data_IF_854310564694
#
_entry.id   IF_854310564694
#
_cell.length_a   1.000
_cell.length_b   1.000
_cell.length_c   1.000
_cell.angle_alpha   90.00
_cell.angle_beta   90.00
_cell.angle_gamma   90.00
#
_symmetry.space_group_name_H-M   'P 1'
#
loop_
_entity.id
_entity.type
_entity.pdbx_description
1 polymer ?
#
# COMPACT_ATOMS: atom_id res chain seq x y z
N UNK A 1 15.11 -20.77 -14.91
CA UNK A 1 14.22 -20.26 -14.80
C UNK A 1 15.23 -18.79 -13.68
N UNK A 2 15.38 -17.89 -14.00
CA UNK A 2 15.79 -16.83 -13.46
C UNK A 2 14.47 -15.73 -12.54
N UNK A 3 15.12 -15.33 -11.40
CA UNK A 3 14.19 -14.47 -10.96
C UNK A 3 14.43 -12.93 -11.26
N UNK A 4 13.93 -12.32 -11.93
CA UNK A 4 14.13 -10.65 -12.41
C UNK A 4 13.67 -9.97 -11.17
N UNK A 5 14.20 -9.35 -10.31
CA UNK A 5 13.45 -8.23 -9.29
C UNK A 5 13.84 -6.78 -9.72
N UNK A 6 12.83 -6.21 -10.16
CA UNK A 6 13.03 -5.08 -10.93
C UNK A 6 12.76 -3.84 -9.46
N UNK A 7 13.42 -2.73 -9.34
CA UNK A 7 13.11 -1.67 -8.53
C UNK A 7 13.89 -0.26 -9.29
N UNK A 8 12.96 0.54 -8.44
CA UNK A 8 13.07 2.08 -8.94
C UNK A 8 12.34 1.75 -10.58
N UNK A 9 11.51 1.09 -11.20
CA UNK A 9 10.82 0.89 -12.41
C UNK A 9 9.62 0.90 -11.88
N UNK A 10 8.47 1.40 -12.66
CA UNK A 10 6.83 1.37 -12.39
C UNK A 10 6.27 0.41 -13.50
N UNK A 11 5.33 -0.65 -13.36
CA UNK A 11 4.41 -1.23 -14.08
C UNK A 11 3.62 -0.63 -14.76
N UNK A 12 3.63 -0.46 -16.67
CA UNK A 12 3.03 0.28 -17.18
C UNK A 12 1.92 -0.88 -17.84
N UNK A 13 1.87 -1.96 -18.19
CA UNK A 13 0.83 -3.12 -18.75
C UNK A 13 1.40 -4.18 -19.07
N UNK A 14 0.62 -5.48 -19.64
CA UNK A 14 0.70 -6.72 -19.79
C UNK A 14 0.41 -6.49 -21.60
N UNK A 15 1.39 -7.19 -22.14
CA UNK A 15 1.07 -7.52 -23.77
C UNK A 15 1.14 -9.13 -24.25
N UNK A 16 -0.20 -9.63 -24.26
CA UNK A 16 -0.58 -11.01 -24.62
C UNK A 16 0.43 -12.13 -25.31
N UNK A 17 0.29 -13.33 -25.34
CA UNK A 17 0.61 -13.93 -26.22
C UNK A 17 0.27 -13.95 -27.37
N UNK A 18 0.90 -14.00 -28.65
CA UNK A 18 0.56 -14.05 -30.58
C UNK A 18 1.34 -14.92 -30.97
N UNK A 19 0.84 -15.40 -32.54
CA UNK A 19 1.64 -15.90 -33.91
C UNK A 19 3.37 -15.41 -33.53
N UNK A 20 3.49 -14.67 -33.39
CA UNK A 20 5.41 -14.11 -33.49
C UNK A 20 5.63 -13.82 -32.16
N UNK A 21 4.75 -13.98 -30.85
CA UNK A 21 5.18 -13.92 -29.93
C UNK A 21 4.52 -15.41 -28.58
N UNK A 22 5.27 -16.37 -28.77
CA UNK A 22 4.15 -17.06 -27.56
C UNK A 22 4.11 -16.97 -26.12
N UNK A 23 4.93 -16.15 -25.57
CA UNK A 23 4.37 -15.37 -24.48
C UNK A 23 4.26 -14.34 -24.02
N UNK A 24 4.06 -14.11 -22.98
CA UNK A 24 3.75 -12.71 -21.99
C UNK A 24 4.87 -11.52 -21.73
N UNK A 25 4.73 -10.58 -21.67
CA UNK A 25 5.80 -9.39 -21.89
C UNK A 25 5.33 -8.92 -20.60
N UNK A 26 5.57 -8.30 -19.66
CA UNK A 26 5.77 -6.95 -18.54
C UNK A 26 6.01 -5.94 -19.44
N UNK A 27 4.84 -4.58 -19.62
CA UNK A 27 5.71 -3.32 -19.82
C UNK A 27 5.96 -2.51 -18.88
N UNK A 28 7.68 -2.51 -18.49
CA UNK A 28 7.97 -1.32 -17.82
C UNK A 28 8.48 0.14 -18.03
N UNK A 29 8.19 1.04 -17.30
CA UNK A 29 9.03 2.20 -17.68
C UNK A 29 9.35 3.05 -16.40
N UNK A 30 10.51 3.90 -16.81
CA UNK A 30 11.21 4.38 -15.72
C UNK A 30 10.63 5.61 -14.79
N UNK A 31 9.34 6.56 -15.37
CA UNK A 31 8.69 7.40 -14.95
C UNK A 31 7.46 6.31 -13.53
N UNK A 32 6.91 7.30 -12.82
CA UNK A 32 5.73 7.31 -12.30
C UNK A 32 4.63 7.27 -13.55
N UNK A 33 3.92 6.49 -13.19
CA UNK A 33 2.59 6.59 -14.62
C UNK A 33 1.56 7.79 -13.53
N UNK A 34 0.99 9.00 -15.26
CA UNK A 34 0.48 9.92 -14.62
C UNK A 34 -0.89 9.21 -13.77
N UNK A 35 -1.20 9.63 -12.40
CA UNK A 35 -2.29 9.13 -12.07
C UNK A 35 -3.50 9.76 -12.35
N UNK A 36 -4.34 9.20 -13.61
CA UNK A 36 -5.39 9.93 -14.28
C UNK A 36 -6.64 10.59 -12.88
N UNK A 37 -6.37 11.41 -12.23
CA UNK A 37 -7.31 12.20 -11.49
C UNK A 37 -8.64 12.13 -11.94
N UNK A 38 -9.85 10.64 -12.44
CA UNK A 38 -11.12 10.65 -12.98
C UNK A 38 -12.26 11.42 -11.74
N UNK A 39 -11.43 12.85 -11.71
CA UNK A 39 -12.46 13.36 -10.82
C UNK A 39 -12.88 15.10 -11.25
N UNK A 40 -12.79 15.13 -12.74
CA UNK A 40 -13.09 16.31 -13.78
C UNK A 40 -14.58 16.20 -13.94
N UNK A 41 -15.82 16.20 -13.19
CA UNK A 41 -17.36 16.24 -13.13
C UNK A 41 -17.35 17.66 -13.25
N UNK A 42 -16.85 18.29 -14.27
CA UNK A 42 -17.75 19.93 -14.71
C UNK A 42 -18.94 20.03 -14.51
N UNK A 43 -19.56 20.63 -13.45
CA UNK A 43 -21.05 20.94 -13.07
C UNK A 43 -21.27 22.18 -13.66
N UNK A 44 -21.19 22.23 -15.06
CA UNK A 44 -21.96 24.02 -15.87
C UNK A 44 -22.97 23.77 -16.89
N UNK A 45 -24.54 23.39 -16.04
CA UNK A 45 -25.40 23.84 -17.28
C UNK A 45 -25.23 25.14 -18.01
N UNK A 46 -25.33 24.96 -19.01
CA UNK A 46 -26.03 25.79 -19.95
C UNK A 46 -26.53 24.94 -21.48
N UNK A 47 -28.23 25.29 -21.43
CA UNK A 47 -28.97 24.26 -22.56
C UNK A 47 -28.35 25.22 -23.74
N UNK A 48 -28.53 24.09 -24.84
CA UNK A 48 -29.56 24.45 -26.27
C UNK A 48 -29.07 22.88 -27.12
N UNK A 49 -30.18 23.06 -28.38
CA UNK A 49 -30.48 22.02 -29.13
C UNK A 49 -29.38 21.75 -30.33
N UNK A 50 -29.94 20.63 -30.66
CA UNK A 50 -29.40 19.21 -31.67
C UNK A 50 -27.75 18.57 -32.08
N UNK A 51 -27.89 17.53 -32.96
CA UNK A 51 -28.55 16.27 -32.62
C UNK A 51 -27.43 15.14 -32.64
N UNK A 52 -28.03 14.04 -32.29
CA UNK A 52 -27.41 12.86 -31.96
C UNK A 52 -26.31 12.47 -33.35
N UNK A 53 -25.25 12.03 -32.74
CA UNK A 53 -23.82 11.64 -33.27
C UNK A 53 -23.24 10.33 -32.50
N UNK A 54 -23.43 9.13 -33.27
CA UNK A 54 -22.36 8.07 -32.74
C UNK A 54 -21.42 7.84 -31.84
N UNK A 55 -21.71 7.67 -30.69
CA UNK A 55 -20.43 7.44 -30.48
C UNK A 55 -19.81 5.83 -30.61
N UNK A 56 -18.50 6.28 -31.81
CA UNK A 56 -17.40 5.42 -31.83
C UNK A 56 -16.36 5.82 -30.95
N UNK A 57 -15.85 4.79 -29.81
CA UNK A 57 -14.16 4.95 -29.35
C UNK A 57 -13.90 6.17 -28.51
N UNK A 58 -13.16 5.78 -27.85
CA UNK A 58 -12.44 6.67 -26.88
C UNK A 58 -10.98 5.09 -26.24
N UNK A 59 -10.63 4.86 -26.93
CA UNK A 59 -8.97 3.96 -26.92
C UNK A 59 -8.51 5.40 -26.42
N UNK A 60 -7.95 5.37 -25.05
CA UNK A 60 -7.20 6.29 -24.43
C UNK A 60 -5.61 5.99 -25.08
N UNK A 61 -5.44 7.35 -26.06
CA UNK A 61 -4.18 7.66 -26.90
C UNK A 61 -3.19 7.80 -25.74
N UNK A 62 -2.56 6.98 -25.32
CA UNK A 62 -1.13 7.25 -24.47
C UNK A 62 -0.14 7.75 -25.82
N UNK A 63 0.47 8.72 -25.47
CA UNK A 63 1.36 9.66 -26.59
C UNK A 63 2.29 8.24 -26.16
N UNK A 64 2.69 7.94 -27.49
CA UNK A 64 3.76 7.15 -27.38
C UNK A 64 4.99 7.78 -27.77
N UNK A 65 5.50 8.72 -27.19
CA UNK A 65 6.41 9.32 -27.41
C UNK A 65 7.49 9.36 -26.09
N UNK A 66 6.58 8.64 -24.48
CA UNK A 66 7.46 9.28 -23.82
C UNK A 66 8.10 7.48 -23.07
N UNK A 67 9.30 7.31 -23.79
CA UNK A 67 10.19 5.97 -23.28
C UNK A 67 9.86 5.04 -23.62
N UNK A 68 9.95 4.22 -24.59
CA UNK A 68 10.11 2.64 -25.30
C UNK A 68 10.18 1.83 -23.95
N UNK A 69 9.31 1.38 -23.37
CA UNK A 69 9.27 0.43 -22.25
C UNK A 69 9.86 -0.30 -22.24
N UNK A 70 10.64 -1.27 -21.46
CA UNK A 70 11.56 -2.65 -21.13
C UNK A 70 10.33 -3.56 -21.30
N UNK A 71 10.58 -4.42 -22.18
CA UNK A 71 10.05 -5.68 -22.67
C UNK A 71 10.25 -7.14 -21.74
N UNK A 72 10.25 -7.83 -20.72
CA UNK A 72 10.42 -8.53 -20.17
C UNK A 72 9.39 -10.08 -20.54
N UNK A 73 9.28 -11.11 -20.52
CA UNK A 73 9.00 -11.92 -20.43
C UNK A 73 8.31 -12.58 -19.22
N UNK A 74 7.08 -12.85 -18.94
CA UNK A 74 6.90 -13.53 -17.63
C UNK A 74 6.09 -14.74 -17.76
N UNK A 75 6.38 -15.47 -17.22
CA UNK A 75 5.26 -17.09 -16.51
C UNK A 75 4.77 -16.49 -15.31
N UNK A 76 5.28 -15.35 -14.19
CA UNK A 76 4.97 -15.24 -12.78
C UNK A 76 5.20 -14.04 -12.93
N UNK A 77 3.73 -13.16 -12.35
CA UNK A 77 4.06 -11.57 -12.16
C UNK A 77 3.62 -11.66 -10.59
N UNK A 78 4.64 -11.11 -9.70
CA UNK A 78 3.98 -10.86 -7.97
C UNK A 78 3.79 -9.03 -8.34
N UNK A 79 2.49 -8.73 -7.75
CA UNK A 79 2.08 -7.49 -7.59
C UNK A 79 2.86 -7.00 -5.92
N UNK A 80 3.92 -5.93 -5.78
CA UNK A 80 4.37 -5.96 -4.50
C UNK A 80 4.75 -4.43 -4.46
N UNK A 81 3.66 -3.54 -5.16
CA UNK A 81 4.02 -1.87 -6.15
C UNK A 81 3.21 -1.34 -4.41
N UNK A 82 2.79 -1.72 -3.45
CA UNK A 82 1.93 -1.08 -2.98
C UNK A 82 0.46 -1.23 -2.59
N UNK A 83 0.07 -0.04 -1.54
CA UNK A 83 -1.85 -0.33 -2.27
C UNK A 83 -2.71 0.36 -2.66
N UNK A 84 -1.79 0.83 -3.66
CA UNK A 84 -2.16 1.66 -5.29
C UNK A 84 -2.14 0.60 -6.12
N UNK A 85 -1.25 -0.76 -5.99
CA UNK A 85 -0.90 -1.19 -7.55
C UNK A 85 -1.68 -1.39 -8.36
N UNK A 86 -0.68 -1.13 -9.70
CA UNK A 86 -0.95 -1.62 -10.80
C UNK A 86 -1.28 -2.89 -11.62
N UNK A 87 -0.41 -3.50 -10.85
CA UNK A 87 -0.87 -4.59 -11.00
C UNK A 87 -2.13 -5.24 -10.76
N UNK A 88 -2.70 -5.23 -10.16
CA UNK A 88 -4.08 -5.01 -8.99
C UNK A 88 -5.21 -5.03 -10.15
N UNK A 89 -5.06 -3.52 -10.67
CA UNK A 89 -5.67 -3.02 -11.31
C UNK A 89 -5.99 -3.54 -12.88
N UNK A 90 -4.92 -3.80 -13.44
CA UNK A 90 -4.81 -4.11 -14.39
C UNK A 90 -5.60 -5.93 -14.90
N UNK A 91 -5.09 -6.63 -13.84
CA UNK A 91 -5.75 -7.81 -13.64
C UNK A 91 -6.57 -8.36 -12.80
N UNK A 92 -7.74 -7.16 -12.86
CA UNK A 92 -9.22 -7.20 -12.03
C UNK A 92 -9.22 -7.63 -10.70
N UNK A 93 -7.91 -7.60 -9.93
CA UNK A 93 -8.49 -7.63 -8.43
C UNK A 93 -8.96 -6.84 -8.06
N UNK A 94 -9.99 -7.21 -7.21
CA UNK A 94 -11.20 -6.07 -6.30
C UNK A 94 -10.49 -5.85 -4.96
N UNK A 95 -10.19 -4.54 -5.17
CA UNK A 95 -9.79 -3.62 -3.91
C UNK A 95 -10.57 -3.44 -2.98
N UNK A 96 -10.71 -3.67 -1.70
CA UNK A 96 -11.85 -3.09 -0.96
C UNK A 96 -11.28 -2.15 0.28
N UNK A 97 -11.80 -0.86 -0.16
CA UNK A 97 -11.61 0.23 1.05
C UNK A 97 -12.18 -0.08 2.18
N UNK A 98 -11.60 -0.29 3.09
CA UNK A 98 -12.45 -0.46 4.50
C UNK A 98 -12.27 1.05 5.14
N UNK A 99 -13.22 2.48 5.83
CA UNK A 99 -12.46 3.24 6.32
C UNK A 99 -13.81 4.19 5.95
N UNK A 100 -14.44 4.41 7.98
CA UNK A 100 -15.64 5.62 7.80
C UNK A 100 -15.45 7.05 8.50
N UNK A 101 -14.25 6.87 9.26
CA UNK A 101 -13.90 7.80 9.66
C UNK A 101 -12.05 8.05 9.52
N UNK A 102 -12.14 9.56 9.48
CA UNK A 102 -11.44 10.19 8.79
C UNK A 102 -9.96 10.08 9.72
N UNK A 103 -8.86 9.66 9.38
CA UNK A 103 -7.94 9.27 10.60
C UNK A 103 -6.45 10.06 9.70
N UNK A 104 -5.85 10.81 10.25
CA UNK A 104 -4.22 11.65 9.88
C UNK A 104 -3.54 10.54 10.90
N UNK A 105 -2.03 10.10 10.21
CA UNK A 105 -1.48 9.75 10.96
C UNK A 105 -0.38 10.91 10.99
N UNK A 106 0.97 10.78 11.84
CA UNK A 106 2.01 11.28 11.84
C UNK A 106 3.23 10.86 12.22
N UNK A 107 3.94 10.76 11.41
CA UNK A 107 5.11 10.18 11.82
C UNK A 107 6.39 11.41 11.65
N UNK A 108 7.50 11.23 12.49
CA UNK A 108 8.51 11.82 12.60
C UNK A 108 9.72 11.30 13.40
N UNK A 109 10.81 11.42 12.77
CA UNK A 109 12.26 10.60 13.24
C UNK A 109 13.07 11.51 13.32
N UNK A 110 13.94 11.08 14.95
CA UNK A 110 14.65 12.53 15.78
C UNK A 110 15.81 11.65 14.99
N UNK A 111 17.10 12.19 15.10
CA UNK A 111 19.20 11.69 15.01
C UNK A 111 18.85 11.01 16.12
N UNK A 112 19.01 9.81 16.29
CA UNK A 112 19.62 8.95 17.51
C UNK A 112 21.13 9.20 17.39
N UNK A 113 21.28 9.86 18.61
CA UNK A 113 22.92 10.29 18.65
C UNK A 113 23.48 8.90 19.79
N UNK A 114 23.07 7.81 20.12
CA UNK A 114 23.48 6.88 20.67
C UNK A 114 23.86 7.22 22.48
N UNK A 115 23.25 8.43 22.85
CA UNK A 115 23.69 9.23 24.74
C UNK A 115 22.98 8.43 25.22
N UNK A 116 23.70 8.61 26.32
CA UNK A 116 23.09 7.86 27.57
C UNK A 116 21.58 7.64 28.08
N UNK A 117 21.47 9.44 27.66
CA UNK A 117 20.28 9.72 27.91
C UNK A 117 18.62 9.30 27.48
N UNK A 118 19.33 8.80 26.00
CA UNK A 118 18.78 8.25 24.74
C UNK A 118 18.72 6.95 24.48
N UNK A 119 19.47 5.98 25.23
CA UNK A 119 19.75 4.83 25.81
C UNK A 119 18.80 4.28 26.86
N UNK A 120 18.46 4.69 27.38
CA UNK A 120 17.46 5.08 28.93
C UNK A 120 15.69 4.92 28.39
N UNK A 121 15.62 5.56 27.21
CA UNK A 121 14.30 5.81 26.40
C UNK A 121 13.50 4.08 26.79
N UNK A 122 12.72 3.84 27.00
CA UNK A 122 11.96 2.58 26.63
C UNK A 122 11.19 3.30 25.57
N UNK A 123 11.03 2.27 24.80
CA UNK A 123 9.99 1.71 23.10
C UNK A 123 8.36 1.86 24.25
N UNK A 124 7.72 1.75 23.15
CA UNK A 124 6.19 1.65 23.66
C UNK A 124 5.33 1.37 22.92
N UNK A 125 4.40 1.15 22.11
CA UNK A 125 2.95 1.20 21.87
C UNK A 125 1.67 1.21 22.63
N UNK A 126 0.85 2.53 22.79
CA UNK A 126 0.19 3.14 23.17
C UNK A 126 -1.45 3.25 22.79
N UNK A 127 -2.09 2.80 23.30
CA UNK A 127 -3.46 3.01 22.66
C UNK A 127 -4.39 3.92 23.65
N UNK A 128 -4.76 5.04 23.68
CA UNK A 128 -5.83 6.25 24.37
C UNK A 128 -6.58 5.62 25.27
N UNK A 129 -7.42 4.72 25.15
CA UNK A 129 -8.62 4.00 25.87
C UNK A 129 -7.87 3.07 27.13
N UNK A 130 -6.91 2.59 27.03
CA UNK A 130 -6.03 2.14 27.95
C UNK A 130 -5.01 2.92 28.76
N UNK A 131 -4.39 4.07 28.02
CA UNK A 131 -3.98 4.88 28.56
C UNK A 131 -4.13 6.24 28.91
N UNK A 132 -5.82 6.15 29.32
CA UNK A 132 -6.16 7.74 29.67
C UNK A 132 -5.74 8.36 30.47
N UNK A 133 -5.19 8.19 31.42
CA UNK A 133 -4.67 9.09 32.43
C UNK A 133 -3.11 9.96 31.31
N UNK A 134 -1.99 9.74 30.72
CA UNK A 134 -1.39 9.82 29.90
C UNK A 134 -1.56 10.91 28.47
N UNK A 135 -2.47 10.01 27.94
CA UNK A 135 -3.35 11.22 26.87
C UNK A 135 -3.70 12.09 27.78
N UNK A 136 -4.76 12.15 28.67
CA UNK A 136 -5.22 13.20 29.46
C UNK A 136 -3.65 14.31 29.81
N UNK A 137 -2.75 14.05 29.86
CA UNK A 137 -1.51 14.87 30.39
C UNK A 137 -1.05 15.86 29.05
N UNK A 138 -1.11 14.93 28.15
CA UNK A 138 -0.44 15.22 27.13
C UNK A 138 -0.91 16.36 26.27
N UNK A 139 -2.53 15.84 26.07
CA UNK A 139 -3.35 17.12 25.62
C UNK A 139 -3.32 18.42 26.57
N UNK A 140 -2.88 18.23 27.99
CA UNK A 140 -3.52 19.08 28.97
C UNK A 140 -1.27 20.23 29.00
N UNK A 141 -0.60 19.08 28.56
CA UNK A 141 0.73 19.44 28.31
C UNK A 141 0.92 20.34 26.97
N UNK A 142 0.92 19.36 25.52
CA UNK A 142 1.01 19.90 24.30
C UNK A 142 -0.37 20.27 23.29
N UNK A 143 -1.38 20.28 24.13
CA UNK A 143 -2.66 20.60 23.17
C UNK A 143 -3.30 20.15 21.78
N UNK A 144 -2.63 18.45 22.69
CA UNK A 144 -3.04 17.54 20.88
C UNK A 144 -3.97 16.50 21.45
N UNK A 145 -5.00 16.01 21.17
CA UNK A 145 -5.61 14.72 21.49
C UNK A 145 -4.87 13.77 20.53
N UNK A 146 -4.66 12.50 21.07
CA UNK A 146 -4.05 11.33 20.32
C UNK A 146 -4.96 10.28 20.47
N UNK A 147 -5.06 9.36 19.61
CA UNK A 147 -5.78 8.02 19.56
C UNK A 147 -4.98 6.83 19.94
N UNK A 148 -3.76 7.20 19.75
CA UNK A 148 -2.55 6.26 20.09
C UNK A 148 -1.00 7.19 19.64
N UNK A 149 -0.11 6.55 20.08
CA UNK A 149 1.03 7.10 19.99
C UNK A 149 2.54 5.65 20.45
N UNK A 150 3.30 5.78 19.16
CA UNK A 150 4.03 4.77 19.50
C UNK A 150 5.49 5.09 19.47
N UNK A 151 6.19 5.02 19.76
CA UNK A 151 7.64 5.00 20.02
C UNK A 151 8.57 3.73 19.80
N UNK A 152 9.72 4.24 18.88
CA UNK A 152 10.55 3.10 18.33
C UNK A 152 11.75 3.57 18.28
N UNK A 153 12.66 2.66 19.07
CA UNK A 153 14.00 3.26 19.23
C UNK A 153 14.68 2.35 18.42
N UNK A 154 15.79 2.88 17.41
CA UNK A 154 16.29 2.03 16.44
C UNK A 154 17.81 2.89 15.84
N UNK A 155 17.89 2.81 14.67
CA UNK A 155 18.79 3.76 13.57
C UNK A 155 18.45 5.41 13.83
N UNK A 156 16.72 5.46 14.16
CA UNK A 156 16.39 7.20 14.49
C UNK A 156 15.66 6.45 16.22
N UNK A 157 14.90 7.38 16.44
CA UNK A 157 14.01 7.86 17.51
C UNK A 157 12.81 7.85 16.58
N UNK A 158 11.92 7.05 16.55
CA UNK A 158 10.70 7.07 15.25
C UNK A 158 9.42 6.91 16.48
N UNK A 159 8.62 8.07 16.01
CA UNK A 159 7.33 8.29 16.47
C UNK A 159 6.64 8.01 15.36
N UNK A 160 5.51 7.33 15.89
CA UNK A 160 3.76 7.44 14.69
C UNK A 160 2.98 7.47 15.64
N UNK A 161 2.29 8.14 15.17
CA UNK A 161 0.65 8.64 16.46
C UNK A 161 -0.53 9.46 15.14
N UNK A 162 -1.45 9.15 16.10
CA UNK A 162 -2.91 9.04 15.42
C UNK A 162 -3.28 10.91 16.04
N UNK A 163 -3.14 11.88 15.75
CA UNK A 163 -4.13 13.31 16.58
C UNK A 163 -5.39 12.81 16.01
N UNK A 164 -6.48 13.70 16.97
CA UNK A 164 -7.22 14.33 16.73
C UNK A 164 -6.95 15.43 15.47
N UNK A 165 -7.93 15.73 14.73
CA UNK A 165 -8.20 16.53 13.55
C UNK A 165 -8.72 17.75 14.23
N UNK A 166 -9.46 17.94 15.14
CA UNK A 166 -10.03 18.84 15.99
C UNK A 166 -8.64 19.39 16.75
N UNK A 167 -7.93 18.66 16.92
CA UNK A 167 -6.82 19.21 18.17
C UNK A 167 -5.80 19.68 17.33
N UNK A 168 -5.24 19.54 15.69
CA UNK A 168 -4.09 19.40 15.12
C UNK A 168 -5.17 21.35 14.19
N UNK A 169 -6.11 21.37 14.14
CA UNK A 169 -6.86 22.57 14.08
C UNK A 169 -6.57 23.41 15.23
N UNK A 170 -7.14 23.10 16.46
CA UNK A 170 -6.64 24.17 17.49
C UNK A 170 -5.50 24.33 17.58
N UNK A 171 -4.48 24.00 17.35
CA UNK A 171 -3.10 23.86 17.49
C UNK A 171 -2.76 24.76 16.60
N UNK A 172 -3.37 24.86 15.56
CA UNK A 172 -2.88 26.05 13.93
C UNK A 172 -1.33 25.13 13.34
N UNK A 173 -1.63 23.52 13.35
CA UNK A 173 -1.29 22.68 12.24
C UNK A 173 -2.18 22.52 11.35
N UNK A 174 -3.47 22.75 11.37
CA UNK A 174 -4.22 22.53 10.37
C UNK A 174 -5.01 24.04 9.94
N UNK A 175 -5.04 24.15 8.88
CA UNK A 175 -5.67 25.42 8.62
C UNK A 175 -7.48 25.16 9.10
N UNK A 176 -8.13 23.97 8.22
CA UNK A 176 -9.23 23.59 8.38
C UNK A 176 -8.86 21.61 8.59
N UNK A 177 -9.74 21.31 9.23
CA UNK A 177 -10.58 20.05 9.47
C UNK A 177 -11.49 19.19 8.75
N UNK A 178 -11.95 20.39 7.15
CA UNK A 178 -12.99 20.25 6.75
C UNK A 178 -12.56 19.76 5.35
N UNK A 179 -13.19 18.88 4.20
CA UNK A 179 -12.96 18.29 2.90
C UNK A 179 -12.73 16.65 3.55
N UNK A 180 -12.02 16.23 2.28
CA UNK A 180 -11.51 14.89 2.15
C UNK A 180 -10.48 14.51 2.66
N UNK A 181 -9.96 13.34 3.35
CA UNK A 181 -8.69 13.14 3.95
C UNK A 181 -7.62 13.83 2.76
N UNK A 182 -7.39 13.48 1.77
CA UNK A 182 -6.62 14.21 0.57
C UNK A 182 -6.36 15.86 0.77
N UNK A 183 -7.94 16.68 0.96
CA UNK A 183 -7.78 17.77 1.08
C UNK A 183 -7.02 18.09 2.94
N UNK A 184 -6.80 17.24 3.77
CA UNK A 184 -6.21 17.74 5.16
C UNK A 184 -4.79 17.81 4.98
N UNK A 185 -4.26 17.15 3.85
CA UNK A 185 -3.04 16.43 3.91
C UNK A 185 -2.07 17.30 2.81
N UNK A 186 -2.50 18.43 2.14
CA UNK A 186 -2.16 19.65 1.16
C UNK A 186 -1.90 21.08 1.59
N UNK A 187 -0.66 20.89 1.15
CA UNK A 187 0.76 22.12 1.86
C UNK A 187 0.47 23.21 2.02
N UNK A 188 -0.57 23.70 1.03
CA UNK A 188 -1.61 25.04 1.82
C UNK A 188 -2.12 24.97 2.84
N UNK A 189 -3.07 23.86 3.38
CA UNK A 189 -4.22 23.52 4.65
C UNK A 189 -2.94 23.06 6.03
N UNK A 190 -1.47 22.32 5.36
CA UNK A 190 -0.46 22.56 7.01
C UNK A 190 0.33 23.27 6.99
N UNK A 191 0.56 23.53 8.11
CA UNK A 191 1.31 24.75 8.95
C UNK A 191 2.69 24.07 8.83
N UNK A 192 3.58 23.73 8.18
CA UNK A 192 4.65 23.03 8.41
C UNK A 192 5.53 23.46 9.79
N UNK A 193 5.42 24.86 9.87
CA UNK A 193 5.98 25.35 11.38
C UNK A 193 5.39 24.44 12.90
N UNK A 194 4.43 24.56 12.71
CA UNK A 194 3.72 24.25 13.73
C UNK A 194 3.56 23.17 14.31
N UNK A 195 3.63 21.87 12.82
CA UNK A 195 3.74 20.49 13.06
C UNK A 195 5.28 20.16 13.40
N UNK A 196 6.17 20.97 12.99
CA UNK A 196 7.55 20.66 13.54
C UNK A 196 7.59 21.16 15.26
N UNK A 197 6.80 22.00 15.30
CA UNK A 197 6.78 22.56 16.87
C UNK A 197 6.02 21.45 17.87
N UNK A 198 4.87 21.08 17.18
CA UNK A 198 4.24 19.95 18.02
C UNK A 198 4.79 18.60 18.19
N UNK A 199 5.48 17.96 16.72
CA UNK A 199 6.36 16.98 17.19
C UNK A 199 7.59 17.08 18.20
N UNK A 200 8.13 17.81 18.16
CA UNK A 200 9.36 18.27 19.33
C UNK A 200 8.20 18.26 20.95
N UNK A 201 7.18 18.87 21.02
CA UNK A 201 6.59 19.07 22.15
C UNK A 201 6.00 17.56 22.38
N UNK A 202 5.75 16.86 21.92
CA UNK A 202 5.19 15.33 21.78
C UNK A 202 6.42 14.28 22.06
N UNK A 203 7.42 14.69 21.58
CA UNK A 203 8.92 13.79 22.03
C UNK A 203 9.06 14.18 22.99
N UNK A 204 8.87 15.60 23.36
CA UNK A 204 9.53 16.02 24.95
C UNK A 204 8.52 15.40 26.02
N UNK A 205 7.39 15.13 25.64
CA UNK A 205 6.80 14.36 26.89
C UNK A 205 6.62 12.74 26.77
N UNK A 206 7.45 12.45 25.79
CA UNK A 206 8.07 11.16 26.02
C UNK A 206 9.13 11.06 26.92
N UNK A 207 9.99 12.30 27.03
CA UNK A 207 11.12 12.21 27.47
C UNK A 207 12.48 12.40 26.51
N UNK A 208 12.25 12.39 25.46
CA UNK A 208 13.03 12.66 24.14
C UNK A 208 13.84 14.14 24.32
N UNK A 209 14.90 14.66 24.78
CA UNK A 209 15.48 15.72 25.11
C UNK A 209 15.28 17.08 24.14
N UNK A 210 14.56 17.98 24.18
CA UNK A 210 14.20 19.50 23.53
C UNK A 210 15.10 19.63 22.53
N UNK A 211 16.20 19.19 23.03
CA UNK A 211 17.29 19.74 21.97
C UNK A 211 17.78 18.37 20.87
N UNK A 212 17.04 17.21 20.82
CA UNK A 212 17.09 16.53 19.69
C UNK A 212 16.45 17.21 18.45
N UNK A 213 17.27 16.89 17.38
CA UNK A 213 16.91 17.20 15.82
C UNK A 213 16.65 16.59 14.98
N UNK A 214 15.20 16.69 14.31
CA UNK A 214 14.96 15.89 13.65
C UNK A 214 15.60 15.14 12.61
N UNK A 215 16.10 14.26 12.09
CA UNK A 215 16.20 13.08 10.86
C UNK A 215 16.41 14.10 9.87
N UNK A 216 17.17 14.80 8.73
CA UNK A 216 16.90 15.20 7.91
C UNK A 216 17.20 14.42 6.61
N UNK A 217 16.09 14.30 5.25
CA UNK A 217 16.20 13.45 4.31
C UNK A 217 16.10 14.31 3.59
N UNK A 218 16.81 14.70 1.94
CA UNK A 218 16.67 15.51 1.40
C UNK A 218 16.98 16.92 1.80
N UNK A 219 17.53 17.24 2.87
CA UNK A 219 17.50 18.30 3.56
C UNK A 219 16.51 19.18 4.53
N UNK A 220 14.87 18.22 3.82
CA UNK A 220 13.66 18.35 5.06
C UNK A 220 14.26 17.64 6.72
N UNK A 221 13.52 17.87 7.25
CA UNK A 221 13.15 17.37 8.92
C UNK A 221 12.06 16.33 8.48
N UNK A 222 12.18 15.33 8.72
CA UNK A 222 11.80 14.12 8.82
C UNK A 222 10.56 14.23 9.62
N UNK A 223 9.80 14.50 9.38
CA UNK A 223 7.90 14.73 9.85
C UNK A 223 6.72 15.08 8.83
N UNK A 224 5.61 13.81 8.82
CA UNK A 224 4.78 14.06 8.25
C UNK A 224 3.82 13.17 8.25
N UNK A 225 2.55 13.95 7.77
CA UNK A 225 1.22 13.92 7.59
C UNK A 225 0.65 12.65 7.02
N UNK A 226 0.58 11.75 7.12
CA UNK A 226 -0.35 10.43 5.85
C UNK A 226 -2.15 10.18 6.59
N UNK A 227 -2.54 9.61 5.16
CA UNK A 227 -3.59 9.54 5.40
C UNK A 227 -4.27 8.08 6.26
N UNK A 228 -4.01 7.96 7.49
CA UNK A 228 -4.58 6.62 8.25
C UNK A 228 -6.08 6.25 7.80
N UNK A 229 -6.98 6.98 6.85
CA UNK A 229 -8.48 6.49 6.55
C UNK A 229 -9.01 5.41 6.24
N UNK A 230 -8.18 4.95 5.16
CA UNK A 230 -8.33 4.19 4.46
C UNK A 230 -7.49 2.81 4.76
N UNK A 231 -8.17 1.53 4.64
CA UNK A 231 -7.25 0.28 4.72
C UNK A 231 -7.99 -0.25 3.29
N UNK A 232 -7.09 -0.72 2.43
CA UNK A 232 -7.39 -1.63 1.17
C UNK A 232 -6.72 -3.13 1.92
N UNK A 233 -8.10 -3.69 1.28
CA UNK A 233 -7.88 -5.11 1.19
C UNK A 233 -8.02 -6.03 -0.15
N UNK A 234 -7.58 -6.43 -0.62
CA UNK A 234 -7.30 -7.50 -2.18
C UNK A 234 -8.18 -8.46 -1.45
N UNK A 235 -9.52 -9.04 -2.66
CA UNK A 235 -10.09 -10.07 -2.24
C UNK A 235 -9.86 -11.45 -2.67
N UNK A 236 -8.38 -11.36 -2.99
CA UNK A 236 -7.99 -12.20 -3.65
C UNK A 236 -6.16 -12.14 -3.33
N UNK A 237 -5.80 -13.33 -3.39
CA UNK A 237 -4.05 -13.34 -3.06
C UNK A 237 -3.28 -14.02 -3.92
N UNK A 238 -4.36 -14.37 -4.77
CA UNK A 238 -3.32 -15.23 -6.81
C UNK A 238 -4.77 -15.50 -7.84
N UNK A 239 -4.23 -15.36 -9.02
CA UNK A 239 -5.28 -15.67 -10.05
C UNK A 239 -4.21 -16.65 -11.60
N UNK A 240 -4.78 -17.22 -11.67
CA UNK A 240 -4.57 -17.95 -13.23
C UNK A 240 -4.70 -16.80 -14.55
N UNK A 241 -4.15 -16.49 -14.97
CA UNK A 241 -4.79 -16.18 -16.05
C UNK A 241 -4.28 -15.91 -17.37
N UNK A 242 -5.22 -16.36 -18.39
CA UNK A 242 -5.09 -16.61 -19.92
C UNK A 242 -5.34 -15.52 -20.93
N UNK A 243 -4.52 -15.64 -22.09
CA UNK A 243 -5.06 -14.90 -23.03
C UNK A 243 -6.72 -14.84 -22.98
N UNK A 244 -7.66 -15.62 -23.07
CA UNK A 244 -8.57 -15.52 -23.13
C UNK A 244 -9.52 -14.65 -22.15
N UNK A 245 -8.98 -15.36 -21.11
CA UNK A 245 -9.34 -14.75 -19.81
C UNK A 245 -9.24 -13.07 -19.38
N UNK A 246 -8.05 -12.45 -20.26
CA UNK A 246 -7.40 -10.96 -20.43
C UNK A 246 -8.51 -9.73 -20.84
N UNK A 247 -9.08 -10.12 -22.32
CA UNK A 247 -9.69 -9.09 -22.64
C UNK A 247 -11.45 -8.92 -22.38
N UNK A 248 -11.39 -10.14 -21.80
CA UNK A 248 -13.02 -10.18 -21.70
C UNK A 248 -13.71 -10.57 -22.97
N UNK A 249 -15.36 -11.26 -22.74
CA UNK A 249 -15.78 -12.42 -24.26
C UNK A 249 -16.57 -10.95 -25.09
N UNK A 250 -15.87 -9.81 -25.21
CA UNK A 250 -15.86 -9.25 -26.11
C UNK A 250 -15.25 -8.42 -27.00
N UNK A 251 -13.91 -8.84 -27.30
CA UNK A 251 -13.22 -8.54 -28.07
C UNK A 251 -12.55 -10.27 -28.70
N UNK A 252 -12.93 -10.76 -28.98
CA UNK A 252 -13.00 -11.69 -29.57
C UNK A 252 -13.03 -10.78 -31.39
N UNK A 253 -11.62 -10.95 -31.50
CA UNK A 253 -11.37 -10.39 -32.80
C UNK A 253 -11.71 -11.63 -33.64
N UNK A 254 -12.06 -11.26 -35.44
CA UNK A 254 -12.70 -12.27 -36.35
C UNK A 254 -11.32 -13.36 -36.82
N UNK A 255 -10.34 -13.49 -35.97
CA UNK A 255 -8.73 -14.13 -36.33
C UNK A 255 -8.62 -15.10 -34.83
N UNK A 256 -9.34 -14.96 -33.98
CA UNK A 256 -8.94 -16.11 -32.96
C UNK A 256 -9.95 -17.78 -33.49
N UNK A 257 -9.27 -18.45 -34.54
CA UNK A 257 -9.07 -19.98 -34.68
C UNK A 257 -8.68 -20.32 -33.17
N UNK A 258 -9.57 -21.36 -32.50
CA UNK A 258 -9.72 -21.70 -31.70
C UNK A 258 -8.13 -22.99 -31.71
N UNK A 259 -6.99 -22.16 -30.91
CA UNK A 259 -5.57 -22.70 -31.36
C UNK A 259 -5.50 -23.64 -29.74
N UNK A 260 -6.06 -24.62 -29.75
CA UNK A 260 -6.14 -25.31 -28.31
C UNK A 260 -4.51 -25.82 -28.01
N UNK A 261 -3.66 -25.13 -28.42
CA UNK A 261 -2.28 -24.88 -28.41
C UNK A 261 -1.78 -23.90 -27.41
N UNK A 262 -2.21 -22.69 -27.64
CA UNK A 262 -1.71 -21.51 -26.74
C UNK A 262 -2.07 -21.60 -25.42
N UNK A 263 -1.67 -22.57 -24.82
CA UNK A 263 -1.87 -22.26 -22.98
C UNK A 263 -0.72 -21.91 -22.33
N UNK A 264 -0.63 -20.60 -22.57
CA UNK A 264 -0.03 -19.71 -22.45
C UNK A 264 -0.51 -19.26 -20.82
N UNK A 265 -0.48 -19.99 -19.45
CA UNK A 265 -1.08 -19.28 -18.42
C UNK A 265 -0.24 -18.63 -17.30
N UNK A 266 -0.16 -17.36 -17.12
CA UNK A 266 0.14 -16.65 -16.76
C UNK A 266 -0.24 -16.63 -14.79
N UNK A 267 0.24 -17.23 -13.92
CA UNK A 267 0.48 -16.35 -12.64
C UNK A 267 0.21 -15.19 -11.85
N UNK A 268 -0.38 -14.59 -11.52
CA UNK A 268 -0.39 -13.52 -11.01
C UNK A 268 -0.76 -13.35 -9.72
N UNK A 269 0.20 -13.13 -8.88
CA UNK A 269 -0.03 -12.99 -7.08
C UNK A 269 -0.08 -11.80 -6.73
N UNK A 270 -0.56 -11.59 -5.53
CA UNK A 270 -0.51 -10.13 -4.82
C UNK A 270 0.19 -10.35 -3.17
N UNK A 271 1.28 -9.38 -2.93
CA UNK A 271 1.85 -9.42 -1.74
C UNK A 271 1.99 -8.21 -0.98
N UNK A 272 2.06 -8.24 0.54
CA UNK A 272 2.21 -6.78 1.56
C UNK A 272 1.32 -6.05 1.15
N UNK A 273 1.62 -4.56 1.29
CA UNK A 273 0.19 -3.83 0.83
C UNK A 273 -0.23 -3.22 -0.15
N UNK A 274 0.29 -4.05 -1.30
CA UNK A 274 -1.03 -4.53 -2.36
C UNK A 274 -2.09 -5.56 -2.03
N UNK A 275 -2.06 -6.24 -1.37
CA UNK A 275 -2.77 -7.10 -0.71
C UNK A 275 -3.57 -6.45 0.13
N UNK A 276 -2.93 -6.31 1.03
CA UNK A 276 -3.26 -5.82 2.72
C UNK A 276 -2.58 -4.80 3.53
N UNK A 277 -3.42 -3.60 3.24
CA UNK A 277 -2.54 -2.56 3.75
C UNK A 277 -3.04 -2.55 5.50
N UNK A 278 -1.62 -2.40 6.51
CA UNK A 278 -1.26 -2.63 7.33
C UNK A 278 -2.13 -1.05 8.26
N UNK A 279 -2.51 -1.20 9.51
CA UNK A 279 -2.55 -0.63 10.28
C UNK A 279 -1.35 0.03 11.71
N UNK A 280 -0.32 0.66 10.95
CA UNK A 280 1.09 0.71 11.60
C UNK A 280 0.93 0.56 13.09
N UNK A 281 0.19 1.35 13.63
CA UNK A 281 -0.26 1.64 15.22
C UNK A 281 -0.15 -0.09 15.40
N UNK A 282 -0.47 -1.01 15.03
CA UNK A 282 -0.69 -2.29 15.30
C UNK A 282 0.77 -3.21 15.07
N UNK A 283 1.88 -2.58 13.90
CA UNK A 283 3.12 -2.99 13.99
C UNK A 283 3.15 -4.58 12.98
N UNK A 284 1.85 -4.69 12.38
CA UNK A 284 1.27 -5.99 11.92
C UNK A 284 2.01 -6.20 10.08
N UNK A 285 2.44 -4.95 9.09
CA UNK A 285 2.60 -4.64 8.63
C UNK A 285 3.92 -5.19 8.04
N UNK A 286 4.75 -5.52 8.28
CA UNK A 286 6.14 -6.38 7.87
C UNK A 286 5.76 -7.86 8.03
N UNK A 287 5.18 -8.12 9.15
CA UNK A 287 4.93 -9.74 9.44
C UNK A 287 4.26 -10.06 8.68
N UNK A 288 2.64 -9.50 8.39
CA UNK A 288 1.35 -10.09 7.02
C UNK A 288 2.55 -10.01 5.78
N UNK A 289 3.41 -8.51 5.00
CA UNK A 289 3.88 -8.90 3.83
C UNK A 289 4.70 -10.06 3.75
N UNK A 290 5.70 -10.53 4.92
CA UNK A 290 6.61 -11.62 4.66
C UNK A 290 5.60 -13.08 4.38
N UNK A 291 4.67 -12.63 5.28
CA UNK A 291 3.78 -13.98 5.44
C UNK A 291 2.88 -14.18 4.28
N UNK A 292 2.76 -13.46 3.32
CA UNK A 292 2.20 -12.73 2.09
C UNK A 292 2.92 -13.77 0.83
N UNK A 293 4.40 -13.06 1.05
CA UNK A 293 5.22 -13.66 0.30
C UNK A 293 5.38 -14.94 0.49
N UNK A 294 5.28 -15.69 1.56
CA UNK A 294 6.00 -17.36 1.73
C UNK A 294 4.82 -17.92 0.62
N UNK A 295 3.36 -17.18 1.43
CA UNK A 295 2.27 -17.52 0.86
C UNK A 295 2.26 -18.07 -0.83
N UNK A 296 2.49 -16.66 -1.49
CA UNK A 296 2.55 -16.34 -2.84
C UNK A 296 3.50 -17.85 -3.17
N UNK A 297 4.72 -17.34 -3.01
CA UNK A 297 5.71 -18.14 -3.27
C UNK A 297 5.59 -19.75 -3.03
N UNK A 298 4.89 -20.27 -2.45
CA UNK A 298 4.18 -21.71 -2.22
C UNK A 298 3.14 -22.17 -3.40
N UNK A 299 1.96 -21.10 -3.76
CA UNK A 299 1.23 -21.29 -4.91
C UNK A 299 1.77 -21.31 -5.65
N UNK A 300 2.73 -20.33 -6.20
CA UNK A 300 3.73 -20.00 -7.39
C UNK A 300 4.33 -21.74 -7.85
N UNK A 301 5.13 -22.07 -6.72
CA UNK A 301 5.70 -23.32 -6.68
C UNK A 301 4.42 -24.56 -7.40
N UNK A 302 3.85 -24.32 -6.64
CA UNK A 302 2.10 -25.61 -7.23
C UNK A 302 1.35 -25.07 -8.63
N UNK A 303 1.83 -24.40 -8.62
CA UNK A 303 1.61 -23.84 -10.36
C UNK A 303 2.82 -24.15 -11.39
N UNK A 304 4.09 -24.36 -11.03
CA UNK A 304 5.32 -24.94 -11.42
C UNK A 304 4.81 -26.14 -11.56
N UNK A 305 4.06 -26.61 -10.38
CA UNK A 305 3.69 -28.40 -10.24
C UNK A 305 2.88 -29.01 -11.44
N UNK A 306 1.84 -27.85 -12.15
CA UNK A 306 0.86 -28.28 -12.57
C UNK A 306 -0.61 -28.11 -12.18
N UNK A 307 -0.44 -27.50 -10.68
CA UNK A 307 -1.50 -27.19 -10.23
C UNK A 307 -2.01 -25.87 -10.39
N UNK A 308 -3.14 -26.16 -11.06
CA UNK A 308 -3.71 -24.63 -11.56
C UNK A 308 -4.92 -24.34 -10.74
N UNK A 309 -5.32 -24.91 -9.98
CA UNK A 309 -7.28 -24.82 -9.30
C UNK A 309 -7.17 -24.54 -7.54
N UNK A 310 -5.74 -23.82 -7.79
CA UNK A 310 -5.53 -23.77 -5.69
C UNK A 310 -6.28 -22.39 -5.29
N UNK A 311 -6.89 -21.67 -5.88
CA UNK A 311 -8.24 -20.87 -5.58
C UNK A 311 -8.68 -20.75 -4.00
N UNK A 312 -9.35 -22.13 -3.58
CA UNK A 312 -9.78 -22.32 -2.71
C UNK A 312 -8.49 -22.53 -1.61
N UNK A 313 -7.31 -23.24 -1.95
CA UNK A 313 -6.19 -22.77 -0.65
C UNK A 313 -5.46 -21.80 0.01
N UNK A 314 -5.35 -20.77 -1.69
CA UNK A 314 -4.62 -19.24 -1.80
C UNK A 314 -6.23 -18.74 -1.00
N UNK A 315 -7.61 -18.70 -0.85
CA UNK A 315 -8.60 -18.51 0.25
C UNK A 315 -8.06 -18.78 1.67
N UNK A 316 -7.85 -20.25 1.97
CA UNK A 316 -7.65 -20.54 3.16
C UNK A 316 -6.10 -19.57 3.76
N UNK A 317 -5.39 -19.44 3.03
CA UNK A 317 -4.11 -19.42 3.59
C UNK A 317 -4.01 -17.74 3.57
N UNK A 318 -5.08 -16.81 2.87
CA UNK A 318 -5.48 -15.49 2.63
C UNK A 318 -6.29 -15.63 4.57
N UNK A 319 -7.12 -16.48 4.30
CA UNK A 319 -7.98 -16.33 5.95
C UNK A 319 -6.67 -16.39 7.10
N UNK A 320 -6.13 -17.41 6.94
CA UNK A 320 -5.11 -17.46 8.27
C UNK A 320 -4.37 -16.32 8.02
N UNK A 321 -3.65 -15.64 7.16
CA UNK A 321 -2.96 -14.41 7.04
C UNK A 321 -3.76 -13.41 7.93
N UNK A 322 -4.75 -12.67 7.27
CA UNK A 322 -5.47 -11.74 7.88
C UNK A 322 -5.70 -12.02 9.76
N UNK A 323 -5.96 -13.59 10.16
CA UNK A 323 -6.20 -13.71 11.84
C UNK A 323 -4.70 -13.93 12.23
N UNK A 324 -3.72 -14.00 11.68
CA UNK A 324 -1.91 -14.10 11.93
C UNK A 324 -2.02 -13.06 13.61
N UNK A 325 -1.43 -13.69 14.63
CA UNK A 325 -1.29 -13.26 15.67
C UNK A 325 0.03 -13.73 16.66
N UNK A 326 0.79 -13.38 17.53
CA UNK A 326 1.52 -14.35 18.12
C UNK A 326 1.18 -15.65 18.61
N UNK A 327 -0.38 -15.69 18.74
CA UNK A 327 -1.31 -17.03 19.43
C UNK A 327 -1.61 -17.54 18.48
N UNK A 328 -2.17 -17.51 17.01
CA UNK A 328 -2.85 -18.18 15.62
C UNK A 328 -1.70 -18.79 15.18
N UNK A 329 0.23 -18.53 15.42
CA UNK A 329 0.48 -18.79 15.01
C UNK A 329 1.43 -19.53 15.76
N UNK A 330 2.25 -20.51 14.64
CA UNK A 330 3.45 -21.98 15.45
C UNK A 330 4.73 -21.18 15.76
N UNK A 331 4.91 -21.49 16.91
CA UNK A 331 5.94 -20.45 17.80
C UNK A 331 7.60 -20.81 17.38
N UNK A 332 8.14 -22.14 16.83
CA UNK A 332 9.18 -22.28 16.35
C UNK A 332 9.68 -21.51 15.52
N UNK A 333 9.94 -20.47 14.71
CA UNK A 333 10.08 -19.43 13.69
C UNK A 333 11.26 -19.93 13.01
N UNK A 334 12.35 -20.68 13.55
CA UNK A 334 13.51 -21.34 12.90
C UNK A 334 13.05 -22.19 11.84
N UNK A 335 12.19 -23.30 12.44
CA UNK A 335 11.05 -24.12 11.68
C UNK A 335 10.45 -23.28 10.07
N UNK A 336 10.20 -22.32 10.04
CA UNK A 336 9.10 -21.36 8.88
C UNK A 336 10.24 -21.95 7.83
N UNK A 337 9.16 -22.25 6.67
CA UNK A 337 8.94 -22.42 5.36
C UNK A 337 7.85 -21.84 4.65
N UNK A 338 8.40 -21.81 2.89
CA UNK A 338 6.96 -21.57 2.70
C UNK A 338 5.88 -22.19 2.65
N UNK A 339 5.92 -23.75 3.04
CA UNK A 339 4.78 -24.70 3.36
C UNK A 339 4.24 -23.89 4.59
N UNK A 340 2.65 -23.62 4.14
CA UNK A 340 1.90 -23.13 5.19
C UNK A 340 1.82 -23.88 6.83
N UNK A 341 2.02 -25.12 6.59
CA UNK A 341 1.98 -25.66 8.03
C UNK A 341 3.12 -25.79 8.67
N UNK A 342 3.93 -24.92 8.32
CA UNK A 342 5.18 -24.91 9.14
C UNK A 342 4.62 -23.72 9.87
N UNK A 343 3.81 -22.52 9.06
CA UNK A 343 3.27 -21.45 9.96
C UNK A 343 2.38 -21.10 10.86
N UNK A 344 1.13 -21.54 9.90
CA UNK A 344 -0.02 -21.02 10.92
C UNK A 344 -0.62 -22.76 11.55
N UNK A 345 -1.12 -22.44 12.49
CA UNK A 345 -1.64 -23.74 13.21
C UNK A 345 -2.66 -24.00 12.69
N UNK A 346 -2.89 -25.30 11.95
CA UNK A 346 -3.71 -25.95 11.20
C UNK A 346 -5.42 -25.85 12.19
#
# INVERSE_FOLDING_TARGET
MGVEVFLGCYFRAMEKPSKSQPYWNVLMGSTPPLHSNNNSNNNTNNRSNQPKRNNRNRTHNINKSEITPNKFRADIVIAADGCHSRVCQEFGFQQKTRGKKKLIGITCNFENRKTLEERRLKEFSLISFLNRRRFRELKEEVGIELENLVFLRDETLYFVYTPKISSLVERGVLRSGEGKPSDLLRRDNVNQTELEKVGKEIAAFCGVPLTSEYLRIGGRKDIQLFDFSERTVCNRQMMVVTPASYYGEGEKGEEEEKDEQLDHELFVGVVGDALLTPFWPLGTGANRAFLSGMDVSFLAGRFCQGERKDELLARRMMSRLMESSEETMRKDWVKYTIDPKTRYIC
#
